data_IF_544837557276
#
_entry.id   IF_544837557276
#
_cell.length_a   1.000
_cell.length_b   1.000
_cell.length_c   1.000
_cell.angle_alpha   90.00
_cell.angle_beta   90.00
_cell.angle_gamma   90.00
#
_symmetry.space_group_name_H-M   'P 1'
#
loop_
_entity.id
_entity.type
_entity.pdbx_description
1 polymer ?
#
# COMPACT_ATOMS: atom_id res chain seq x y z
N UNK A 1 1.90 12.63 3.97
CA UNK A 1 1.49 14.10 3.97
C UNK A 1 1.15 14.44 5.70
N UNK A 2 0.11 14.24 5.95
CA UNK A 2 -0.42 14.58 7.39
C UNK A 2 0.80 14.66 8.20
N UNK A 3 1.73 13.93 8.37
CA UNK A 3 2.71 14.09 9.23
C UNK A 3 3.37 15.62 8.84
N UNK A 4 3.46 16.20 8.24
CA UNK A 4 4.18 17.11 7.52
C UNK A 4 3.20 18.05 7.56
N UNK A 5 2.26 18.02 7.21
CA UNK A 5 1.16 19.67 7.37
C UNK A 5 0.77 19.75 8.94
N UNK A 6 0.85 18.64 9.75
CA UNK A 6 0.56 19.19 11.41
C UNK A 6 2.12 19.38 11.58
N UNK A 7 3.29 19.08 11.37
CA UNK A 7 4.36 19.65 12.03
C UNK A 7 5.02 21.07 11.97
N UNK A 8 3.87 21.22 10.66
CA UNK A 8 3.94 22.86 10.19
C UNK A 8 3.05 23.86 10.91
N UNK A 9 2.24 22.82 12.08
CA UNK A 9 1.51 23.92 12.65
C UNK A 9 0.56 25.18 11.95
N UNK A 10 0.58 25.13 10.62
CA UNK A 10 0.29 26.59 9.96
C UNK A 10 -1.24 26.25 9.51
N UNK A 11 -1.61 24.73 8.94
CA UNK A 11 -2.58 23.96 8.94
C UNK A 11 -3.35 23.18 9.67
N UNK A 12 -4.49 23.71 10.04
CA UNK A 12 -5.79 23.15 10.54
C UNK A 12 -6.76 22.13 9.85
N UNK A 13 -6.59 20.32 10.23
CA UNK A 13 -6.61 19.14 9.00
C UNK A 13 -8.14 18.96 9.91
N UNK A 14 -9.39 18.51 8.87
CA UNK A 14 -10.16 17.71 8.60
C UNK A 14 -10.06 16.85 7.82
N UNK A 15 -10.36 15.36 8.74
CA UNK A 15 -10.66 14.11 7.44
C UNK A 15 -12.14 13.80 7.27
N UNK A 16 -12.77 13.51 6.10
CA UNK A 16 -13.84 13.29 5.42
C UNK A 16 -13.43 11.97 5.00
N UNK A 17 -14.28 10.84 5.28
CA UNK A 17 -14.96 9.60 5.13
C UNK A 17 -16.32 9.05 4.83
N UNK A 18 -16.19 8.83 3.21
CA UNK A 18 -17.54 8.32 3.15
C UNK A 18 -18.03 7.45 3.69
N UNK A 19 -19.52 7.18 3.90
CA UNK A 19 -19.57 6.13 5.10
C UNK A 19 -19.30 6.43 6.56
N UNK A 20 -18.57 6.87 6.96
CA UNK A 20 -17.68 7.07 8.23
C UNK A 20 -17.96 8.41 8.85
N UNK A 21 -18.09 9.39 8.12
CA UNK A 21 -18.50 10.81 8.67
C UNK A 21 -20.16 10.83 8.54
N UNK A 22 -20.13 11.32 9.93
CA UNK A 22 -21.92 11.84 10.22
C UNK A 22 -22.41 12.24 8.92
N UNK A 23 -21.98 13.15 8.96
CA UNK A 23 -22.87 14.15 7.46
C UNK A 23 -22.32 14.24 5.82
N UNK A 24 -23.01 14.70 5.39
CA UNK A 24 -23.09 14.36 3.57
C UNK A 24 -21.44 15.23 3.60
N UNK A 25 -20.77 14.80 2.23
CA UNK A 25 -19.17 15.89 1.65
C UNK A 25 -19.61 17.34 1.86
N UNK A 26 -20.53 17.51 1.66
CA UNK A 26 -21.06 19.26 0.97
C UNK A 26 -21.21 19.82 2.68
N UNK A 27 -21.89 19.17 3.36
CA UNK A 27 -22.04 19.99 4.69
C UNK A 27 -20.38 20.13 5.38
N UNK A 28 -19.58 18.94 5.48
CA UNK A 28 -18.32 18.78 6.12
C UNK A 28 -17.49 20.25 5.26
N UNK A 29 -17.84 20.50 4.29
CA UNK A 29 -17.42 21.35 3.57
C UNK A 29 -17.81 22.85 4.40
N UNK A 30 -19.18 22.72 4.21
CA UNK A 30 -19.57 23.97 4.76
C UNK A 30 -19.19 24.37 6.49
N UNK A 31 -19.32 23.35 6.83
CA UNK A 31 -18.72 23.01 8.37
C UNK A 31 -17.44 23.28 8.87
N UNK A 32 -16.39 23.48 7.49
CA UNK A 32 -14.75 23.34 8.02
C UNK A 32 -14.38 24.33 6.95
N UNK A 33 -15.06 24.76 6.33
CA UNK A 33 -14.70 25.79 5.06
C UNK A 33 -13.43 25.70 5.03
N UNK A 34 -12.78 24.90 4.40
CA UNK A 34 -11.59 24.30 3.57
C UNK A 34 -10.99 25.50 3.06
N UNK A 35 -10.01 25.91 2.91
CA UNK A 35 -9.39 26.32 1.67
C UNK A 35 -9.09 25.69 0.47
N UNK A 36 -8.32 24.22 1.14
CA UNK A 36 -7.94 23.52 0.35
C UNK A 36 -8.05 22.20 0.22
N UNK A 37 -8.70 21.57 -0.56
CA UNK A 37 -9.51 20.04 -0.51
C UNK A 37 -8.12 19.24 -1.12
N UNK A 38 -7.91 17.93 -0.22
CA UNK A 38 -6.74 16.95 -0.58
C UNK A 38 -7.19 15.84 -1.32
N UNK A 39 -7.63 15.79 -2.29
CA UNK A 39 -7.80 14.34 -2.70
C UNK A 39 -7.08 12.85 -3.24
N UNK A 40 -6.94 11.49 -2.64
CA UNK A 40 -6.21 10.86 -2.79
C UNK A 40 -7.26 9.37 -3.82
N UNK A 41 -6.54 8.83 -4.90
CA UNK A 41 -7.46 8.03 -5.75
C UNK A 41 -6.41 6.65 -6.31
N UNK A 42 -7.31 5.78 -6.35
CA UNK A 42 -6.63 4.36 -7.46
C UNK A 42 -7.80 4.64 -8.25
N UNK A 43 -7.34 3.84 -9.42
CA UNK A 43 -8.14 3.50 -10.30
C UNK A 43 -9.71 3.19 -10.54
N UNK A 44 -9.94 2.63 -9.51
CA UNK A 44 -11.15 2.09 -9.20
C UNK A 44 -12.06 3.44 -8.33
N UNK A 45 -11.54 4.15 -7.06
CA UNK A 45 -12.20 4.99 -6.81
C UNK A 45 -11.72 6.82 -7.72
N UNK A 46 -11.18 6.26 -8.67
CA UNK A 46 -11.21 8.38 -9.25
C UNK A 46 -12.33 8.54 -10.05
N UNK A 47 -13.15 7.70 -10.32
CA UNK A 47 -14.45 8.01 -11.01
C UNK A 47 -15.16 8.89 -9.43
N UNK A 48 -15.06 8.59 -8.42
CA UNK A 48 -15.69 9.06 -7.11
C UNK A 48 -14.87 10.28 -6.69
N UNK A 49 -14.00 10.21 -6.98
CA UNK A 49 -12.77 11.36 -6.75
C UNK A 49 -13.26 12.44 -7.95
N UNK A 50 -13.35 12.38 -8.83
CA UNK A 50 -14.34 13.25 -9.73
C UNK A 50 -15.48 14.54 -8.99
N UNK A 51 -16.18 13.23 -8.69
CA UNK A 51 -17.37 13.67 -8.09
C UNK A 51 -17.49 14.72 -6.90
N UNK A 52 -16.53 14.09 -5.61
CA UNK A 52 -15.90 15.11 -5.04
C UNK A 52 -15.24 16.51 -5.22
N UNK A 53 -14.12 15.82 -5.98
CA UNK A 53 -13.68 17.44 -6.68
C UNK A 53 -15.06 18.50 -7.32
N UNK A 54 -15.84 18.32 -8.23
CA UNK A 54 -16.74 19.02 -8.57
C UNK A 54 -17.66 19.61 -7.23
N UNK A 55 -17.84 18.71 -6.16
CA UNK A 55 -18.55 19.25 -4.72
C UNK A 55 -17.85 20.17 -4.80
N UNK A 56 -16.33 19.84 -4.34
CA UNK A 56 -15.98 20.77 -3.58
C UNK A 56 -15.19 21.87 -4.63
N UNK A 57 -15.27 22.20 -5.78
CA UNK A 57 -15.13 23.35 -6.63
C UNK A 57 -16.39 23.95 -6.81
N UNK A 58 -17.88 23.66 -6.21
CA UNK A 58 -18.39 24.19 -6.12
C UNK A 58 -19.05 24.97 -4.94
N UNK A 59 -18.31 24.57 -3.63
CA UNK A 59 -18.07 25.31 -3.01
C UNK A 59 -16.69 26.21 -2.50
N UNK A 60 -16.11 26.65 -4.03
CA UNK A 60 -15.05 27.64 -3.83
C UNK A 60 -13.82 27.50 -3.11
N UNK A 61 -13.53 25.97 -3.24
CA UNK A 61 -12.86 24.87 -2.55
C UNK A 61 -11.21 25.04 -4.10
N UNK A 62 -9.95 25.01 -3.38
CA UNK A 62 -9.05 24.56 -4.39
C UNK A 62 -8.62 23.35 -4.27
N UNK A 63 -8.66 22.56 -5.04
CA UNK A 63 -8.93 21.14 -5.03
C UNK A 63 -7.13 20.49 -5.65
N UNK A 64 -6.73 19.72 -4.95
CA UNK A 64 -5.72 19.27 -5.11
C UNK A 64 -5.80 17.80 -5.32
N UNK A 65 -5.31 16.78 -6.05
CA UNK A 65 -5.50 15.25 -6.65
C UNK A 65 -4.44 14.80 -6.34
N UNK A 66 -3.67 13.35 -5.56
CA UNK A 66 -2.69 13.15 -5.09
C UNK A 66 -3.19 11.35 -5.46
N UNK A 67 -1.52 10.78 -5.06
CA UNK A 67 -1.94 9.15 -5.15
C UNK A 67 -1.74 8.43 -6.21
N UNK A 68 -1.66 7.01 -6.45
CA UNK A 68 -1.10 6.53 -7.13
C UNK A 68 -1.42 6.29 -9.06
N UNK A 69 -3.10 6.96 -8.89
CA UNK A 69 -3.89 6.91 -10.31
C UNK A 69 -3.13 8.49 -11.04
N UNK A 70 -3.50 9.52 -9.88
CA UNK A 70 -2.69 10.91 -10.23
C UNK A 70 -1.28 11.23 -11.48
N UNK A 71 -0.09 9.82 -10.52
CA UNK A 71 0.91 9.62 -10.49
C UNK A 71 1.31 9.36 -11.84
N UNK A 72 0.17 8.09 -12.44
CA UNK A 72 0.36 7.62 -13.48
C UNK A 72 -0.33 8.13 -14.73
N UNK A 73 -1.39 9.26 -14.37
CA UNK A 73 -2.10 9.78 -15.36
C UNK A 73 -2.19 10.94 -15.19
N UNK A 74 -1.85 11.84 -15.12
CA UNK A 74 -1.36 13.40 -14.63
C UNK A 74 -1.70 14.22 -15.71
N UNK A 75 -0.88 14.17 -16.70
CA UNK A 75 -1.16 14.71 -18.39
C UNK A 75 -2.76 14.56 -18.78
N UNK A 76 -3.00 13.37 -18.66
CA UNK A 76 -4.58 12.90 -19.00
C UNK A 76 -5.54 13.79 -18.11
N UNK A 77 -5.41 13.77 -16.72
CA UNK A 77 -5.87 14.25 -15.90
C UNK A 77 -6.23 15.61 -16.11
N UNK A 78 -5.21 16.09 -16.27
CA UNK A 78 -4.59 18.01 -16.52
C UNK A 78 -5.41 18.67 -17.67
N UNK A 79 -5.48 17.40 -18.64
CA UNK A 79 -6.38 18.12 -20.05
C UNK A 79 -8.17 17.62 -20.13
N UNK A 80 -8.48 16.38 -19.23
CA UNK A 80 -9.77 16.33 -19.01
C UNK A 80 -10.44 16.31 -18.23
N UNK A 81 -9.87 16.80 -17.18
CA UNK A 81 -10.55 17.07 -15.80
C UNK A 81 -10.49 18.45 -15.03
N UNK A 82 -11.15 19.53 -15.44
CA UNK A 82 -10.93 21.08 -15.12
C UNK A 82 -10.97 20.92 -13.27
N UNK A 83 -11.84 20.12 -13.03
CA UNK A 83 -12.02 20.33 -11.62
C UNK A 83 -11.27 20.10 -10.16
N UNK A 84 -9.85 19.64 -10.67
CA UNK A 84 -8.65 19.35 -10.02
C UNK A 84 -8.38 21.17 -10.28
N UNK A 85 -7.68 21.29 -9.39
CA UNK A 85 -6.66 22.98 -10.11
C UNK A 85 -5.04 22.52 -9.71
N UNK A 86 -4.78 21.21 -8.78
CA UNK A 86 -3.35 21.20 -8.82
C UNK A 86 -3.40 19.07 -8.91
N UNK A 87 -2.59 18.61 -9.67
CA UNK A 87 -2.04 17.55 -9.42
C UNK A 87 -0.59 16.96 -9.40
N UNK A 88 -0.12 16.20 -8.12
CA UNK A 88 0.71 15.53 -7.84
C UNK A 88 1.37 14.32 -7.61
N UNK A 89 2.36 14.72 -9.04
CA UNK A 89 2.54 13.28 -9.10
C UNK A 89 3.87 12.63 -8.91
N UNK A 90 3.48 11.22 -8.12
CA UNK A 90 4.72 10.73 -6.80
C UNK A 90 4.50 11.39 -5.62
N UNK A 91 5.27 11.35 -4.41
CA UNK A 91 5.37 11.80 -3.34
C UNK A 91 5.19 13.38 -2.85
N UNK A 92 4.60 13.68 -1.99
CA UNK A 92 4.63 15.28 -1.72
C UNK A 92 5.71 15.62 -1.12
N UNK A 93 6.47 16.80 -1.83
CA UNK A 93 7.42 17.70 -1.11
C UNK A 93 6.79 18.29 0.56
N UNK A 94 8.07 18.40 1.75
CA UNK A 94 7.99 19.17 2.48
C UNK A 94 7.95 20.47 1.82
N UNK A 95 6.44 21.67 2.19
CA UNK A 95 7.07 23.02 2.12
C UNK A 95 6.20 23.16 0.47
N UNK A 96 5.93 22.20 -0.32
CA UNK A 96 5.03 21.99 -1.13
C UNK A 96 3.95 22.83 -1.25
N UNK A 97 3.19 23.09 0.12
CA UNK A 97 2.21 24.37 0.64
C UNK A 97 2.39 25.25 0.68
N UNK A 98 3.81 26.00 0.60
CA UNK A 98 4.17 27.45 1.01
C UNK A 98 4.18 28.21 0.27
N UNK A 99 4.64 27.23 -1.31
CA UNK A 99 4.52 28.08 -2.86
C UNK A 99 3.99 27.17 -3.66
N UNK A 100 3.34 27.15 -3.81
CA UNK A 100 2.21 26.48 -4.96
C UNK A 100 3.31 26.64 -6.31
N UNK A 101 3.51 26.10 -6.94
CA UNK A 101 4.06 25.88 -8.27
C UNK A 101 3.00 26.81 -9.54
N UNK A 102 2.98 27.29 -10.28
CA UNK A 102 2.41 27.60 -11.17
C UNK A 102 1.69 26.61 -12.17
N UNK A 103 2.82 25.70 -12.40
CA UNK A 103 1.68 24.73 -13.01
C UNK A 103 0.54 23.38 -12.23
N UNK A 104 -0.02 23.66 -13.58
CA UNK A 104 -0.85 22.36 -13.04
C UNK A 104 -0.62 20.83 -12.27
N UNK A 105 0.28 20.33 -13.11
CA UNK A 105 1.23 19.09 -12.59
C UNK A 105 2.46 19.19 -12.18
N UNK A 106 2.44 19.25 -10.68
CA UNK A 106 3.31 19.59 -9.60
C UNK A 106 4.31 18.07 -9.65
N UNK A 107 5.58 17.96 -10.13
CA UNK A 107 6.43 16.70 -9.29
C UNK A 107 6.66 16.67 -8.16
N UNK A 108 6.72 15.51 -7.45
CA UNK A 108 6.58 14.93 -6.30
C UNK A 108 8.61 14.17 -6.44
N UNK A 109 8.63 13.94 -5.39
CA UNK A 109 9.95 12.62 -5.18
C UNK A 109 9.40 11.14 -5.28
N UNK A 110 10.45 10.62 -6.31
CA UNK A 110 10.44 9.32 -6.55
C UNK A 110 10.81 8.73 -5.67
N UNK A 111 11.51 8.96 -4.77
CA UNK A 111 12.19 8.71 -3.66
C UNK A 111 12.33 9.71 -2.33
N UNK A 112 12.14 9.16 -1.17
CA UNK A 112 12.34 9.87 0.04
C UNK A 112 12.73 9.31 1.27
N UNK A 113 13.21 9.35 2.19
CA UNK A 113 13.41 9.35 3.42
C UNK A 113 12.50 8.94 4.26
N UNK A 114 12.09 7.63 4.85
CA UNK A 114 11.16 7.24 5.43
C UNK A 114 11.38 7.53 6.83
N UNK A 115 12.87 7.46 7.57
CA UNK A 115 13.07 7.04 8.83
C UNK A 115 13.09 8.53 9.37
N UNK A 116 11.72 8.17 10.14
CA UNK A 116 11.26 9.19 10.93
C UNK A 116 9.88 8.45 11.82
N UNK A 117 9.34 8.76 13.29
CA UNK A 117 8.63 8.60 13.43
C UNK A 117 7.22 8.93 12.84
N UNK A 118 6.05 7.76 12.92
CA UNK A 118 4.97 8.30 12.40
C UNK A 118 3.56 6.99 13.36
N UNK A 119 4.10 6.61 14.42
CA UNK A 119 3.28 6.28 15.31
C UNK A 119 2.06 6.63 16.17
N UNK A 120 2.21 8.02 16.72
CA UNK A 120 1.52 9.15 17.20
C UNK A 120 0.63 9.50 16.53
N UNK A 121 0.62 9.43 14.85
CA UNK A 121 -0.65 10.22 13.72
C UNK A 121 -1.55 9.38 14.19
N UNK A 122 -1.79 7.71 14.52
CA UNK A 122 -2.75 7.20 14.74
C UNK A 122 -3.73 7.52 16.18
N UNK A 123 -3.21 8.33 16.90
CA UNK A 123 -3.58 8.92 17.80
C UNK A 123 -4.48 10.19 17.94
N UNK A 124 -4.28 10.87 16.64
CA UNK A 124 -4.76 12.09 16.14
C UNK A 124 -6.51 11.96 15.83
N UNK A 125 -7.05 13.02 16.56
CA UNK A 125 -8.20 13.24 16.80
C UNK A 125 -8.92 12.82 15.13
N UNK A 126 -8.50 13.50 14.34
CA UNK A 126 -8.70 12.76 12.86
C UNK A 126 -9.01 11.55 12.26
N UNK A 127 -8.37 10.68 13.38
CA UNK A 127 -8.38 9.05 12.74
C UNK A 127 -9.15 8.73 13.50
N UNK A 128 -9.93 9.03 14.66
CA UNK A 128 -11.26 8.85 15.30
C UNK A 128 -11.73 7.13 14.85
N UNK A 129 -12.52 7.43 13.28
CA UNK A 129 -13.22 6.68 13.09
C UNK A 129 -12.90 5.45 12.13
N UNK A 130 -10.76 5.41 12.60
CA UNK A 130 -10.47 4.60 12.05
C UNK A 130 -9.93 3.59 13.33
N UNK A 131 -10.64 3.85 14.51
CA UNK A 131 -9.90 3.38 15.92
C UNK A 131 -9.81 2.12 15.85
N UNK A 132 -11.06 1.47 15.45
CA UNK A 132 -10.96 -0.12 15.21
C UNK A 132 -10.70 -0.91 13.73
N UNK A 133 -9.93 -0.08 12.90
CA UNK A 133 -9.37 -0.49 12.14
C UNK A 133 -7.92 -1.11 11.94
N UNK A 134 -7.68 -2.01 10.85
CA UNK A 134 -6.02 -2.14 10.95
C UNK A 134 -5.39 -1.05 11.29
N UNK A 135 -3.97 -0.94 12.18
CA UNK A 135 -2.87 0.04 11.57
C UNK A 135 -2.53 -0.13 10.41
N UNK A 136 -1.92 0.58 9.61
CA UNK A 136 -1.40 0.60 8.63
C UNK A 136 0.14 0.95 8.71
N UNK A 137 1.09 0.37 9.11
CA UNK A 137 2.18 0.71 8.96
C UNK A 137 3.38 0.49 7.71
N UNK A 138 4.35 1.19 7.32
CA UNK A 138 5.68 0.79 6.71
C UNK A 138 6.85 0.87 7.25
N UNK A 139 7.76 -0.27 7.15
CA UNK A 139 8.77 -0.09 7.75
C UNK A 139 9.93 0.49 6.24
N UNK A 140 9.29 -0.11 5.01
CA UNK A 140 10.11 -0.26 3.71
C UNK A 140 9.60 0.47 2.79
N UNK A 141 10.06 1.24 2.13
CA UNK A 141 9.40 1.93 0.83
C UNK A 141 10.01 1.45 -0.48
N UNK A 142 9.32 1.20 -1.62
CA UNK A 142 9.70 1.25 -2.63
C UNK A 142 10.02 -0.24 -3.06
N UNK A 143 10.44 -0.80 -4.46
CA UNK A 143 10.80 -2.58 -4.38
C UNK A 143 12.25 -2.41 -4.97
N UNK A 144 12.87 -3.28 -5.14
CA UNK A 144 14.41 -3.63 -5.57
C UNK A 144 13.88 -3.84 -6.82
N UNK A 145 12.30 -4.85 -7.26
CA UNK A 145 12.15 -5.64 -8.67
C UNK A 145 11.39 -4.46 -9.39
N UNK A 146 11.70 -5.16 -10.73
CA UNK A 146 10.88 -4.88 -11.85
C UNK A 146 9.96 -5.48 -12.60
N UNK A 147 9.06 -6.06 -11.59
CA UNK A 147 8.04 -6.66 -12.51
C UNK A 147 7.21 -5.19 -13.45
N UNK A 148 6.97 -5.69 -14.35
CA UNK A 148 6.71 -5.02 -15.88
C UNK A 148 4.85 -4.55 -15.79
N UNK A 149 4.07 -5.51 -14.97
CA UNK A 149 2.60 -4.93 -14.60
C UNK A 149 2.44 -4.29 -13.09
N UNK A 150 3.55 -3.77 -12.04
CA UNK A 150 3.59 -3.25 -11.31
C UNK A 150 3.63 -1.75 -11.38
N UNK A 151 2.85 -0.85 -10.82
CA UNK A 151 2.62 0.46 -10.98
C UNK A 151 3.77 1.41 -10.22
N UNK A 152 3.99 0.34 -9.19
CA UNK A 152 5.47 0.88 -8.70
C UNK A 152 6.89 1.28 -8.95
N UNK A 153 7.30 0.52 -10.25
CA UNK A 153 8.25 0.90 -11.20
C UNK A 153 8.35 2.45 -11.99
N UNK A 154 6.94 2.36 -12.05
CA UNK A 154 6.71 3.90 -12.96
C UNK A 154 6.39 4.96 -11.97
N UNK A 155 5.91 4.72 -10.48
CA UNK A 155 6.11 5.79 -9.59
C UNK A 155 6.52 6.55 -9.05
N UNK A 156 8.18 4.94 -8.54
CA UNK A 156 8.36 5.35 -7.72
C UNK A 156 10.12 4.79 -8.70
N UNK A 157 11.36 5.16 -8.23
CA UNK A 157 12.69 4.76 -9.07
C UNK A 157 12.47 3.17 -8.63
N UNK A 158 12.57 2.81 -9.20
CA UNK A 158 13.08 0.66 -10.00
C UNK A 158 13.90 0.59 -9.44
N UNK A 159 14.18 -0.57 -8.50
CA UNK A 159 15.63 -0.83 -7.62
C UNK A 159 15.64 -0.19 -7.23
N UNK A 160 14.86 0.77 -6.21
CA UNK A 160 15.68 1.86 -4.90
C UNK A 160 14.54 1.32 -3.98
N UNK A 161 15.17 0.80 -2.36
CA UNK A 161 14.52 0.88 -1.26
C UNK A 161 14.85 1.61 -0.23
N UNK A 162 14.30 2.31 0.73
CA UNK A 162 14.46 2.97 1.83
C UNK A 162 14.16 2.23 2.57
N UNK A 163 14.45 2.53 3.75
CA UNK A 163 14.12 1.65 4.96
C UNK A 163 14.12 2.95 6.58
N UNK A 164 13.12 2.86 7.30
CA UNK A 164 12.98 2.77 9.13
C UNK A 164 14.24 2.32 9.55
N UNK A 165 14.63 3.26 10.43
CA UNK A 165 15.85 2.85 11.28
C UNK A 165 15.11 1.92 12.46
N UNK A 166 16.00 0.88 12.99
CA UNK A 166 15.18 -0.01 13.72
C UNK A 166 14.94 0.79 14.61
N UNK A 167 15.45 1.65 15.48
CA UNK A 167 14.82 2.73 16.58
C UNK A 167 13.95 3.10 16.27
N UNK A 168 13.49 3.64 15.11
CA UNK A 168 11.81 4.46 14.82
C UNK A 168 11.21 3.17 14.96
N UNK A 169 11.33 2.13 13.96
CA UNK A 169 10.02 1.02 13.77
C UNK A 169 9.85 0.60 15.46
N UNK A 170 10.70 0.55 16.55
CA UNK A 170 10.34 -0.24 17.85
C UNK A 170 9.71 0.82 18.28
N UNK A 171 10.24 2.65 18.36
CA UNK A 171 9.58 3.26 18.75
C UNK A 171 8.20 3.22 18.41
N UNK A 172 7.88 3.39 17.07
CA UNK A 172 6.03 3.50 16.08
C UNK A 172 5.73 2.25 16.96
N UNK A 173 6.41 1.12 16.86
CA UNK A 173 5.30 -0.26 17.22
C UNK A 173 5.01 -0.48 18.77
N UNK A 174 5.69 0.09 19.53
CA UNK A 174 5.39 0.54 20.56
C UNK A 174 4.28 1.20 21.10
N UNK A 175 4.60 2.45 20.20
CA UNK A 175 3.00 3.09 20.20
C UNK A 175 2.24 2.53 20.18
N UNK A 176 1.87 1.98 18.93
CA UNK A 176 0.97 0.83 18.05
C UNK A 176 0.35 0.07 19.12
N UNK A 177 1.10 -0.21 19.87
CA UNK A 177 0.71 -1.82 20.71
C UNK A 177 -0.89 -1.90 21.17
N UNK A 178 -1.37 -0.88 21.67
CA UNK A 178 -2.73 -1.09 22.00
C UNK A 178 -3.60 -1.23 21.02
N UNK A 179 -3.35 -1.21 20.00
CA UNK A 179 -4.07 -1.50 18.55
C UNK A 179 -4.19 -3.89 18.66
N UNK A 180 -5.43 -3.77 17.89
CA UNK A 180 -5.41 -5.48 17.51
C UNK A 180 -5.05 -5.70 16.14
N UNK A 181 -5.03 -5.16 15.01
CA UNK A 181 -4.45 -5.52 14.08
C UNK A 181 -3.54 -4.12 13.41
N UNK A 182 -2.03 -5.07 12.84
CA UNK A 182 -0.98 -4.26 11.98
C UNK A 182 -1.01 -4.73 10.54
N UNK A 183 -1.04 -3.82 9.80
CA UNK A 183 -0.75 -4.31 8.36
C UNK A 183 0.31 -3.46 7.78
N UNK A 184 1.45 -4.09 7.95
CA UNK A 184 2.70 -3.73 7.31
C UNK A 184 2.53 -3.51 5.61
N UNK A 185 2.79 -2.50 5.49
CA UNK A 185 1.84 -2.54 4.14
C UNK A 185 3.12 -1.75 2.93
N UNK A 186 4.56 -2.67 3.37
CA UNK A 186 5.83 -3.12 2.52
C UNK A 186 5.41 -3.31 1.26
N UNK A 187 5.72 -3.08 -0.17
CA UNK A 187 6.06 -3.70 -1.16
C UNK A 187 6.68 -4.82 -1.46
N UNK A 188 7.45 -5.25 -0.53
CA UNK A 188 7.68 -6.46 -0.45
C UNK A 188 8.65 -6.00 1.46
N UNK A 189 8.25 -6.49 2.55
CA UNK A 189 8.68 -6.84 3.64
C UNK A 189 10.15 -7.45 3.80
N UNK A 190 10.95 -8.26 3.28
CA UNK A 190 11.43 -9.31 3.20
C UNK A 190 12.79 -8.50 2.56
N UNK A 191 12.27 -7.12 2.02
CA UNK A 191 13.67 -6.48 1.53
C UNK A 191 14.50 -5.71 2.13
N UNK A 192 13.99 -5.56 3.49
CA UNK A 192 14.73 -5.28 4.88
C UNK A 192 14.57 -6.35 6.11
N UNK A 193 15.15 -7.91 5.98
CA UNK A 193 14.75 -8.76 6.97
C UNK A 193 15.93 -8.55 8.18
N UNK A 194 16.78 -7.40 8.13
CA UNK A 194 17.91 -7.19 9.57
C UNK A 194 16.74 -6.22 9.98
N UNK A 195 16.32 -5.57 10.08
CA UNK A 195 15.50 -4.73 10.79
C UNK A 195 14.25 -5.92 11.48
N UNK A 196 13.54 -6.73 10.55
CA UNK A 196 12.88 -7.51 11.44
C UNK A 196 13.41 -8.36 12.53
N UNK A 197 14.65 -8.87 12.29
CA UNK A 197 15.47 -9.44 13.25
C UNK A 197 16.29 -8.92 14.38
N UNK A 198 16.01 -8.07 13.67
CA UNK A 198 16.70 -6.86 15.03
C UNK A 198 15.47 -6.05 15.91
N UNK A 199 14.20 -6.69 15.70
CA UNK A 199 13.54 -5.59 16.42
C UNK A 199 12.93 -7.33 17.43
N UNK A 200 13.10 -7.03 18.69
CA UNK A 200 13.64 -8.49 19.72
C UNK A 200 12.19 -8.17 20.57
N UNK A 201 11.20 -7.55 20.51
CA UNK A 201 9.32 -7.72 20.77
C UNK A 201 8.81 -8.56 20.48
N UNK A 202 7.97 -9.29 21.26
CA UNK A 202 7.04 -9.47 20.59
C UNK A 202 5.90 -8.59 20.35
N UNK A 203 5.59 -8.59 19.01
CA UNK A 203 4.27 -7.57 18.95
C UNK A 203 3.25 -8.29 19.96
N UNK A 204 2.71 -7.30 19.92
CA UNK A 204 1.12 -7.83 20.92
C UNK A 204 -0.19 -7.78 20.37
N UNK A 205 -0.29 -7.68 18.95
CA UNK A 205 -0.89 -7.39 17.59
C UNK A 205 -1.66 -8.77 17.82
N UNK A 206 -2.95 -9.17 18.02
CA UNK A 206 -3.63 -9.99 17.61
C UNK A 206 -3.41 -10.78 16.58
N UNK A 207 -3.11 -10.07 14.98
CA UNK A 207 -2.73 -10.36 13.82
C UNK A 207 -2.01 -9.25 13.18
N UNK A 208 -0.84 -9.55 12.92
CA UNK A 208 -0.22 -8.84 12.07
C UNK A 208 0.16 -9.53 9.89
N UNK A 209 -0.50 -8.58 9.15
CA UNK A 209 -0.69 -8.74 7.89
C UNK A 209 0.67 -7.97 7.51
N UNK A 210 1.28 -9.05 6.40
CA UNK A 210 2.53 -8.49 5.31
C UNK A 210 2.19 -9.06 4.45
N UNK A 211 3.45 -8.59 3.49
CA UNK A 211 3.14 -8.93 2.14
C UNK A 211 4.34 -8.82 1.59
N UNK A 212 5.16 -9.95 0.57
CA UNK A 212 6.10 -10.63 -0.03
C UNK A 212 5.61 -10.98 -1.03
N UNK A 213 6.96 -11.36 -1.76
CA UNK A 213 7.08 -12.22 -2.87
C UNK A 213 7.06 -13.70 -2.78
N UNK A 214 6.32 -14.67 -3.41
CA UNK A 214 6.07 -15.86 -3.01
C UNK A 214 8.04 -16.66 -2.87
N UNK A 215 8.94 -16.35 -4.01
CA UNK A 215 10.38 -16.49 -4.45
C UNK A 215 11.33 -16.43 -3.05
N UNK A 216 10.74 -15.57 -2.15
CA UNK A 216 11.44 -15.08 -1.26
C UNK A 216 11.43 -15.79 -0.09
N UNK A 217 10.23 -16.45 0.29
CA UNK A 217 9.77 -17.45 1.17
C UNK A 217 10.95 -18.88 1.56
N UNK A 218 11.33 -18.60 2.05
CA UNK A 218 12.78 -19.56 2.45
C UNK A 218 12.61 -20.16 4.30
N UNK A 219 13.15 -20.84 5.09
CA UNK A 219 13.36 -21.36 5.97
C UNK A 219 13.72 -20.14 7.15
N UNK A 220 14.78 -19.41 6.08
CA UNK A 220 15.52 -18.91 6.95
C UNK A 220 14.33 -17.24 7.20
N UNK A 221 13.83 -16.92 5.88
CA UNK A 221 12.92 -15.52 6.11
C UNK A 221 11.70 -15.68 6.90
N UNK A 222 11.09 -17.01 6.57
CA UNK A 222 10.24 -17.40 7.82
C UNK A 222 9.68 -17.54 8.93
N UNK A 223 10.68 -18.15 9.21
CA UNK A 223 11.51 -17.95 11.00
C UNK A 223 11.81 -16.38 11.42
N UNK A 224 12.10 -15.62 10.79
CA UNK A 224 12.33 -13.91 10.83
C UNK A 224 10.68 -13.51 10.86
N UNK A 225 10.34 -13.88 9.89
CA UNK A 225 8.80 -13.15 9.59
C UNK A 225 7.97 -13.74 10.96
N UNK A 226 8.00 -14.91 11.09
CA UNK A 226 7.19 -15.54 12.81
C UNK A 226 7.78 -14.99 13.42
N UNK A 227 9.04 -14.71 13.91
CA UNK A 227 9.70 -14.28 15.63
C UNK A 227 9.36 -12.72 15.40
N UNK A 228 9.30 -11.72 13.83
CA UNK A 228 8.69 -10.64 14.15
C UNK A 228 7.22 -10.73 14.38
N UNK A 229 6.27 -11.74 14.40
CA UNK A 229 4.64 -11.86 14.46
C UNK A 229 4.12 -11.78 13.57
N UNK A 230 4.43 -12.24 12.23
CA UNK A 230 3.47 -12.25 11.02
C UNK A 230 3.04 -13.37 11.19
N UNK A 231 1.36 -13.03 11.33
CA UNK A 231 0.46 -14.13 11.24
C UNK A 231 0.04 -14.53 9.88
N UNK A 232 -0.55 -13.62 9.17
CA UNK A 232 -1.05 -13.67 7.86
C UNK A 232 0.17 -13.16 6.96
N UNK A 233 0.36 -13.84 5.85
CA UNK A 233 1.54 -13.00 4.57
C UNK A 233 1.08 -13.64 3.38
N UNK A 234 0.52 -12.25 2.81
CA UNK A 234 0.16 -11.76 1.69
C UNK A 234 1.23 -12.62 0.15
N UNK A 235 1.28 -13.12 -0.52
CA UNK A 235 2.35 -13.71 -1.27
C UNK A 235 2.11 -13.88 -2.81
N UNK A 236 2.59 -12.82 -3.54
CA UNK A 236 2.64 -12.66 -4.90
C UNK A 236 3.06 -13.74 -5.75
N UNK A 237 1.83 -14.67 -6.15
CA UNK A 237 1.87 -15.96 -6.81
C UNK A 237 1.97 -15.51 -8.35
N UNK A 238 1.27 -14.66 -8.83
CA UNK A 238 0.68 -13.85 -10.09
C UNK A 238 -0.01 -15.32 -10.48
N UNK A 239 0.67 -16.12 -11.28
CA UNK A 239 0.03 -17.24 -12.53
C UNK A 239 1.47 -18.32 -11.89
N UNK A 240 0.85 -19.41 -13.18
CA UNK A 240 1.20 -20.30 -13.08
C UNK A 240 2.28 -20.96 -14.48
N UNK A 241 1.78 -19.67 -15.33
CA UNK A 241 1.79 -19.51 -16.66
C UNK A 241 3.31 -18.95 -16.73
N UNK A 242 3.95 -20.05 -17.32
CA UNK A 242 5.94 -20.10 -17.24
C UNK A 242 5.86 -18.67 -18.04
N UNK A 243 5.41 -18.57 -19.34
CA UNK A 243 5.08 -17.02 -20.27
C UNK A 243 4.78 -15.95 -19.86
N UNK A 244 3.97 -15.95 -18.97
CA UNK A 244 3.60 -14.52 -18.19
C UNK A 244 4.47 -14.30 -17.28
N UNK A 245 4.95 -15.38 -16.57
CA UNK A 245 6.05 -14.84 -15.39
C UNK A 245 7.22 -14.56 -15.69
N UNK A 246 7.42 -15.05 -17.13
CA UNK A 246 8.83 -14.71 -17.71
C UNK A 246 8.61 -13.36 -18.56
N UNK A 247 7.55 -12.84 -19.12
CA UNK A 247 7.03 -12.22 -20.26
C UNK A 247 6.94 -10.54 -19.03
N UNK A 248 6.90 -10.97 -18.01
CA UNK A 248 6.25 -10.54 -16.75
C UNK A 248 7.72 -9.76 -16.16
N UNK A 249 8.59 -10.18 -15.95
CA UNK A 249 9.96 -10.32 -14.79
C UNK A 249 9.40 -10.32 -13.45
N UNK A 250 8.76 -11.43 -13.17
CA UNK A 250 8.55 -12.05 -11.92
C UNK A 250 9.18 -12.72 -11.72
N UNK A 251 9.44 -14.11 -12.84
CA UNK A 251 10.05 -15.53 -12.70
C UNK A 251 11.16 -15.60 -13.84
N UNK A 252 12.59 -15.96 -14.17
CA UNK A 252 13.35 -16.51 -14.51
C UNK A 252 13.52 -17.75 -14.48
N UNK A 253 13.03 -18.92 -13.88
CA UNK A 253 12.76 -20.02 -13.69
C UNK A 253 11.35 -21.07 -13.76
N UNK A 254 12.05 -22.50 -14.64
CA UNK A 254 10.60 -23.02 -14.97
C UNK A 254 10.51 -23.76 -13.38
N UNK A 255 10.55 -23.57 -12.27
CA UNK A 255 11.00 -24.48 -11.17
C UNK A 255 9.64 -23.33 -10.27
N UNK A 256 8.23 -22.35 -10.98
CA UNK A 256 7.52 -21.47 -9.86
C UNK A 256 7.10 -22.60 -8.93
N UNK A 257 6.07 -23.32 -9.30
CA UNK A 257 5.00 -24.09 -9.02
C UNK A 257 5.73 -25.05 -7.94
N UNK A 258 7.25 -25.33 -8.42
CA UNK A 258 7.26 -26.04 -6.82
C UNK A 258 7.71 -25.13 -5.70
N UNK A 259 8.37 -23.72 -6.08
CA UNK A 259 8.39 -22.79 -5.35
C UNK A 259 7.18 -22.05 -4.30
N UNK A 260 6.14 -22.20 -5.13
CA UNK A 260 4.63 -22.01 -4.28
C UNK A 260 4.46 -22.94 -3.20
N UNK A 261 4.51 -24.29 -3.60
CA UNK A 261 3.56 -25.32 -2.74
C UNK A 261 5.13 -25.53 -2.15
N UNK A 262 6.64 -25.23 -1.79
CA UNK A 262 7.04 -25.07 -0.68
C UNK A 262 7.26 -23.82 0.00
N UNK A 263 6.72 -22.80 -0.08
CA UNK A 263 6.07 -21.28 0.43
C UNK A 263 4.76 -21.92 1.38
N UNK A 264 4.04 -22.48 0.66
CA UNK A 264 2.72 -23.12 1.45
C UNK A 264 3.20 -23.69 2.28
N UNK A 265 3.83 -24.61 2.15
CA UNK A 265 4.49 -25.98 3.41
C UNK A 265 5.02 -24.88 4.47
N UNK A 266 6.29 -23.98 3.90
CA UNK A 266 6.77 -23.22 5.06
C UNK A 266 5.64 -22.11 5.93
N UNK A 267 4.76 -21.90 5.17
CA UNK A 267 3.82 -21.32 5.78
C UNK A 267 2.70 -21.98 6.85
N UNK A 268 2.61 -23.05 6.61
CA UNK A 268 1.93 -24.21 7.59
C UNK A 268 3.01 -24.46 8.82
N UNK A 269 4.01 -25.19 8.69
CA UNK A 269 4.65 -25.32 9.48
C UNK A 269 5.44 -24.03 10.59
N UNK A 270 5.04 -22.99 9.99
CA UNK A 270 5.58 -22.22 10.80
C UNK A 270 3.97 -21.23 11.37
N UNK A 271 2.89 -21.92 11.42
CA UNK A 271 1.78 -21.29 11.68
C UNK A 271 0.93 -20.33 11.31
N UNK A 272 1.99 -19.71 10.48
CA UNK A 272 1.42 -18.16 9.10
C UNK A 272 0.28 -18.37 8.43
N UNK A 273 -0.72 -17.66 8.69
CA UNK A 273 -1.58 -18.05 7.11
C UNK A 273 -1.31 -17.68 6.10
N UNK A 274 -1.54 -18.60 4.91
CA UNK A 274 -0.70 -18.24 3.62
C UNK A 274 -1.69 -17.60 3.01
N UNK A 275 -1.72 -16.66 2.11
CA UNK A 275 -2.93 -15.45 1.08
C UNK A 275 -1.99 -15.48 -0.23
N UNK A 276 -2.16 -16.82 -0.77
CA UNK A 276 -1.28 -16.12 -2.42
C UNK A 276 -2.32 -15.56 -3.13
N UNK A 277 -2.05 -14.59 -3.33
CA UNK A 277 -2.60 -13.67 -4.54
C UNK A 277 -1.85 -13.73 -6.31
N UNK A 278 -3.14 -14.46 -7.10
CA UNK A 278 -3.42 -14.85 -8.57
C UNK A 278 -4.24 -13.55 -8.98
N UNK A 279 -3.14 -13.03 -10.50
CA UNK A 279 -3.88 -12.73 -10.97
C UNK A 279 -4.86 -13.22 -12.52
N UNK A 280 -5.46 -12.18 -12.67
CA UNK A 280 -7.19 -12.64 -13.89
C UNK A 280 -6.79 -11.73 -14.39
N UNK A 281 -7.48 -12.28 -15.76
CA UNK A 281 -7.44 -11.00 -16.53
C UNK A 281 -6.09 -10.39 -17.08
N UNK A 282 -5.02 -10.98 -17.15
CA UNK A 282 -3.88 -10.34 -18.03
C UNK A 282 -3.73 -10.63 -19.37
N UNK A 283 -3.26 -9.87 -20.19
CA UNK A 283 -2.69 -9.79 -21.32
C UNK A 283 -1.98 -10.81 -21.75
N UNK A 284 -2.66 -11.97 -22.75
CA UNK A 284 -2.19 -13.40 -23.00
C UNK A 284 -2.46 -14.40 -22.09
N UNK A 285 -3.42 -14.34 -21.41
CA UNK A 285 -4.07 -15.53 -20.39
C UNK A 285 -4.35 -16.30 -21.39
N UNK A 286 -4.36 -17.27 -21.19
CA UNK A 286 -5.30 -18.71 -21.90
C UNK A 286 -6.50 -18.35 -21.20
N UNK A 287 -7.39 -19.17 -22.38
CA UNK A 287 -9.00 -19.17 -22.39
C UNK A 287 -9.03 -20.07 -21.07
N UNK A 288 -8.37 -20.96 -21.01
CA UNK A 288 -8.50 -21.72 -20.12
C UNK A 288 -7.85 -21.90 -18.75
N UNK A 289 -7.56 -20.93 -18.90
CA UNK A 289 -6.46 -20.37 -17.58
C UNK A 289 -7.00 -20.63 -15.93
N UNK A 290 -8.14 -20.23 -15.89
CA UNK A 290 -9.00 -20.33 -14.69
C UNK A 290 -8.82 -22.31 -14.20
N UNK A 291 -9.51 -22.99 -15.15
CA UNK A 291 -9.65 -23.96 -14.91
C UNK A 291 -8.41 -25.00 -15.13
N UNK A 292 -7.24 -24.21 -15.33
CA UNK A 292 -5.56 -25.02 -15.26
C UNK A 292 -5.41 -25.05 -13.65
N UNK A 293 -5.59 -23.60 -13.34
CA UNK A 293 -5.23 -23.45 -11.84
C UNK A 293 -6.33 -23.99 -10.11
N UNK A 294 -7.23 -24.63 -10.88
CA UNK A 294 -8.18 -25.22 -9.68
C UNK A 294 -7.77 -26.06 -8.92
N UNK A 295 -7.04 -27.24 -10.14
CA UNK A 295 -6.09 -28.19 -9.41
C UNK A 295 -5.39 -27.94 -7.83
N UNK A 296 -4.57 -26.78 -8.28
CA UNK A 296 -3.61 -26.46 -7.68
C UNK A 296 -4.26 -25.63 -6.24
N UNK A 297 -5.23 -24.99 -6.65
CA UNK A 297 -5.99 -24.03 -5.86
C UNK A 297 -6.84 -25.54 -4.49
N UNK A 298 -7.23 -26.31 -5.30
CA UNK A 298 -8.05 -27.26 -4.42
C UNK A 298 -6.90 -27.84 -3.48
N UNK A 299 -5.55 -28.10 -3.93
CA UNK A 299 -4.98 -29.19 -2.92
C UNK A 299 -4.24 -28.01 -2.35
N UNK A 300 -4.55 -26.32 -2.14
CA UNK A 300 -3.81 -25.79 -0.94
C UNK A 300 -5.16 -25.74 0.36
N UNK A 301 -6.02 -25.61 -0.54
CA UNK A 301 -7.64 -25.29 0.43
C UNK A 301 -7.40 -26.93 1.41
N UNK A 302 -6.95 -27.79 1.81
CA UNK A 302 -7.19 -28.67 2.70
C UNK A 302 -6.65 -28.26 3.84
N UNK A 303 -5.61 -27.15 3.74
CA UNK A 303 -4.68 -26.84 4.78
C UNK A 303 -5.11 -25.83 5.17
N UNK A 304 -5.57 -25.79 6.86
CA UNK A 304 -6.46 -24.82 7.18
C UNK A 304 -6.11 -23.39 7.73
N UNK A 305 -4.99 -22.80 6.72
CA UNK A 305 -4.41 -21.50 6.90
C UNK A 305 -3.76 -20.72 5.61
N UNK A 306 -5.10 -21.19 4.79
CA UNK A 306 -4.71 -20.91 3.22
C UNK A 306 -5.84 -20.16 2.67
N UNK A 307 -5.69 -18.54 2.73
CA UNK A 307 -6.48 -17.55 1.94
C UNK A 307 -6.47 -17.57 0.24
N UNK A 308 -7.45 -17.72 -0.82
CA UNK A 308 -6.86 -17.69 -2.18
C UNK A 308 -6.99 -16.00 -2.53
N UNK A 309 -6.33 -14.96 -3.01
CA UNK A 309 -7.19 -13.42 -3.32
C UNK A 309 -6.87 -13.41 -4.92
N UNK A 310 -7.68 -13.04 -5.60
CA UNK A 310 -7.97 -12.56 -7.16
C UNK A 310 -7.22 -11.40 -7.58
N UNK A 311 -6.24 -10.32 -8.04
CA UNK A 311 -5.72 -9.63 -8.51
C UNK A 311 -6.22 -9.26 -9.80
N UNK A 312 -7.14 -8.01 -10.23
CA UNK A 312 -7.09 -7.50 -11.72
C UNK A 312 -6.48 -6.82 -12.43
#
# INVERSE_FOLDING_TARGET
>A
LIRFLELDKKFRLSLYVEGRTEQSFSRHLQGEQPYFVLITSNTATFPHAVKLAQIAKSEGCYVILGGIFASMNAERISTNYPCFDKIIKGAPLAGMFDQFPLDRIVEGRRQYDIDFEVGDIWDLPLFDCYRNDPVCYEITFGCVYNCNFCSLRRIWNAGVCSHRSVEVVRSDLKRLANRQILKIIDDDILQSPHILAACDFRLSFKKVIAETRIDRVNEQSISVLREFGVTHLIMGVESFENEHLVSSLKSRSGIWTETVFKAMDLCARYHITARPVLQVLYPGMSKNYLQNILPYIRDWTPTNNIEVFFSF
#
